data_IF_979897526365
#
_entry.id   IF_979897526365
#
_cell.length_a   1.000
_cell.length_b   1.000
_cell.length_c   1.000
_cell.angle_alpha   90.00
_cell.angle_beta   90.00
_cell.angle_gamma   90.00
#
_symmetry.space_group_name_H-M   'P 1'
#
loop_
_entity.id
_entity.type
_entity.pdbx_description
1 polymer ?
#
# COMPACT_ATOMS: atom_id res chain seq x y z
N UNK A 1 -21.63 -1.96 -3.63
CA UNK A 1 -20.87 -3.02 -3.92
C UNK A 1 -21.84 -3.99 -4.23
N UNK A 2 -22.04 -4.90 -5.19
CA UNK A 2 -23.41 -5.62 -5.36
C UNK A 2 -22.45 -7.13 -5.19
N UNK A 3 -22.64 -8.15 -4.46
CA UNK A 3 -22.45 -9.54 -4.40
C UNK A 3 -23.22 -9.93 -4.81
N UNK A 4 -22.31 -11.29 -6.19
CA UNK A 4 -22.81 -11.99 -6.91
C UNK A 4 -22.38 -14.05 -6.52
N UNK A 5 -23.66 -14.44 -6.56
CA UNK A 5 -23.46 -15.60 -5.72
C UNK A 5 -23.53 -16.77 -6.92
N UNK A 6 -23.20 -16.43 -8.40
CA UNK A 6 -22.78 -16.86 -9.25
C UNK A 6 -21.34 -17.03 -9.33
N UNK A 7 -20.57 -17.87 -9.42
CA UNK A 7 -19.34 -18.13 -8.91
C UNK A 7 -18.58 -18.59 -10.77
N UNK A 8 -19.39 -19.36 -11.01
CA UNK A 8 -19.14 -19.13 -12.52
C UNK A 8 -19.01 -17.87 -13.35
N UNK A 9 -19.18 -17.17 -13.38
CA UNK A 9 -19.53 -15.36 -13.32
C UNK A 9 -18.19 -15.06 -13.05
N UNK A 10 -17.64 -15.11 -11.84
CA UNK A 10 -16.17 -14.38 -11.47
C UNK A 10 -14.90 -14.74 -12.52
N UNK A 11 -14.53 -12.90 -12.80
CA UNK A 11 -13.37 -13.16 -13.47
C UNK A 11 -12.06 -14.13 -13.49
N UNK A 12 -11.97 -15.52 -13.90
CA UNK A 12 -10.49 -15.99 -13.92
C UNK A 12 -9.49 -15.70 -14.34
N UNK A 13 -9.17 -14.59 -15.09
CA UNK A 13 -8.05 -13.87 -15.53
C UNK A 13 -7.55 -14.33 -16.60
N UNK A 14 -6.78 -14.53 -17.82
CA UNK A 14 -6.54 -14.27 -18.68
C UNK A 14 -5.13 -14.31 -19.18
N UNK A 15 -4.35 -15.02 -19.85
CA UNK A 15 -3.42 -15.54 -20.84
C UNK A 15 -3.15 -14.20 -21.55
N UNK A 16 -1.75 -13.53 -21.51
CA UNK A 16 -1.72 -12.22 -21.75
C UNK A 16 -0.09 -12.67 -22.50
N UNK A 17 0.06 -12.09 -23.94
CA UNK A 17 1.44 -12.38 -24.17
C UNK A 17 2.16 -11.27 -23.58
N UNK A 18 3.51 -11.79 -23.07
CA UNK A 18 4.26 -11.62 -22.47
C UNK A 18 5.62 -11.45 -23.06
N UNK A 19 6.23 -9.87 -23.09
CA UNK A 19 7.97 -10.23 -24.31
C UNK A 19 8.81 -9.72 -23.44
N UNK A 20 9.85 -10.61 -22.66
CA UNK A 20 10.79 -10.93 -22.14
C UNK A 20 12.15 -10.49 -23.21
N UNK A 21 13.05 -9.58 -22.68
CA UNK A 21 14.72 -9.73 -23.72
C UNK A 21 15.47 -10.81 -23.50
N UNK A 22 15.17 -11.47 -24.61
CA UNK A 22 16.28 -12.70 -25.12
C UNK A 22 17.55 -12.03 -25.30
N UNK A 23 18.57 -13.23 -25.43
CA UNK A 23 19.95 -12.73 -26.08
C UNK A 23 19.80 -12.55 -27.43
N UNK A 24 19.02 -12.96 -28.07
CA UNK A 24 18.58 -13.51 -29.43
C UNK A 24 17.47 -12.44 -30.10
N UNK A 25 16.67 -11.90 -29.25
CA UNK A 25 15.73 -10.49 -29.57
C UNK A 25 14.79 -11.00 -28.16
N UNK A 26 13.52 -10.06 -28.41
CA UNK A 26 12.66 -10.39 -27.95
C UNK A 26 11.61 -11.65 -27.79
N UNK A 27 11.45 -12.38 -26.60
CA UNK A 27 10.96 -13.57 -27.02
C UNK A 27 9.72 -13.34 -25.75
N UNK A 28 8.10 -13.78 -26.72
CA UNK A 28 7.24 -13.63 -26.25
C UNK A 28 7.09 -14.80 -25.58
N UNK A 29 6.43 -14.95 -24.38
CA UNK A 29 6.14 -16.39 -23.43
C UNK A 29 4.53 -15.73 -23.01
N UNK A 30 3.58 -16.90 -23.06
CA UNK A 30 2.31 -16.53 -22.49
C UNK A 30 2.48 -16.30 -21.16
N UNK A 31 2.05 -15.19 -19.94
CA UNK A 31 2.10 -14.75 -19.09
C UNK A 31 0.56 -14.84 -18.47
N UNK A 32 0.00 -15.59 -17.18
CA UNK A 32 -0.73 -15.53 -16.26
C UNK A 32 -1.52 -14.29 -15.74
N UNK A 33 -2.42 -13.21 -16.46
CA UNK A 33 -2.71 -12.15 -15.67
C UNK A 33 -3.67 -12.28 -14.74
N UNK A 34 -3.33 -12.27 -13.54
CA UNK A 34 -4.96 -12.34 -11.98
C UNK A 34 -5.82 -11.47 -12.56
N UNK A 35 -6.95 -11.66 -12.22
CA UNK A 35 -8.16 -10.72 -12.18
C UNK A 35 -8.33 -10.85 -10.63
N UNK A 36 -8.59 -9.98 -9.71
CA UNK A 36 -8.51 -9.37 -8.41
C UNK A 36 -10.28 -9.59 -7.87
N UNK A 37 -10.71 -10.15 -7.40
CA UNK A 37 -11.93 -9.98 -6.82
C UNK A 37 -11.62 -9.95 -5.52
N UNK A 38 -13.42 -9.76 -4.58
CA UNK A 38 -13.80 -10.07 -3.22
C UNK A 38 -14.53 -10.99 -3.29
N UNK A 39 -14.41 -12.36 -2.18
CA UNK A 39 -14.36 -13.52 -2.32
C UNK A 39 -14.93 -13.72 -0.83
N UNK A 40 -15.99 -14.24 -0.44
CA UNK A 40 -16.76 -14.93 0.83
C UNK A 40 -16.56 -15.94 0.84
N UNK A 41 -15.82 -16.25 2.29
CA UNK A 41 -16.33 -18.05 2.55
C UNK A 41 -17.26 -18.14 3.04
N UNK A 42 -17.48 -19.71 3.87
CA UNK A 42 -18.65 -20.41 4.34
C UNK A 42 -18.63 -19.69 6.12
N UNK A 43 -17.92 -19.31 6.14
CA UNK A 43 -17.81 -18.14 7.42
C UNK A 43 -18.53 -16.53 7.41
N UNK A 44 -18.34 -16.68 6.62
CA UNK A 44 -19.09 -15.11 6.05
C UNK A 44 -17.38 -14.06 5.91
N UNK A 45 -15.80 -14.80 6.58
CA UNK A 45 -15.31 -14.10 6.35
C UNK A 45 -14.90 -13.10 4.82
N UNK A 46 -14.42 -12.18 4.44
CA UNK A 46 -13.94 -11.71 3.06
C UNK A 46 -12.66 -11.98 2.80
N UNK A 47 -12.32 -11.98 1.51
CA UNK A 47 -10.93 -12.45 1.09
C UNK A 47 -10.58 -11.78 -0.16
N UNK A 48 -9.45 -11.04 -0.18
CA UNK A 48 -8.56 -10.38 -1.69
C UNK A 48 -8.41 -11.83 -2.49
N UNK A 49 -9.36 -12.59 -3.43
CA UNK A 49 -9.36 -13.85 -4.43
C UNK A 49 -8.70 -13.36 -5.82
N UNK A 50 -8.11 -14.45 -6.05
CA UNK A 50 -8.20 -14.98 -7.66
C UNK A 50 -8.08 -16.10 -8.16
N UNK A 51 -8.53 -16.80 -9.51
CA UNK A 51 -8.14 -17.74 -9.97
C UNK A 51 -7.35 -18.13 -10.05
N UNK A 52 -6.57 -19.73 -9.65
CA UNK A 52 -5.49 -20.07 -10.07
C UNK A 52 -5.86 -21.39 -10.77
N UNK A 53 -5.29 -21.36 -12.13
CA UNK A 53 -5.86 -22.43 -13.08
C UNK A 53 -4.73 -23.96 -12.78
N UNK A 54 -5.41 -24.61 -13.82
CA UNK A 54 -4.80 -25.94 -13.47
C UNK A 54 -3.68 -26.43 -13.09
N UNK A 55 -2.71 -26.78 -12.73
CA UNK A 55 -1.35 -27.30 -13.17
C UNK A 55 -0.59 -28.71 -13.86
N UNK A 56 0.00 -28.92 -13.99
CA UNK A 56 -0.05 -30.29 -15.15
C UNK A 56 1.88 -30.20 -14.99
N UNK A 57 2.48 -31.71 -15.00
CA UNK A 57 3.05 -31.93 -15.11
C UNK A 57 3.60 -32.00 -16.79
N UNK A 58 4.84 -31.88 -17.22
CA UNK A 58 5.35 -31.72 -18.41
C UNK A 58 4.23 -32.92 -19.17
N UNK A 59 4.54 -34.28 -18.14
CA UNK A 59 3.57 -35.88 -19.09
C UNK A 59 1.90 -35.04 -18.99
N UNK A 60 2.04 -34.24 -18.63
CA UNK A 60 0.06 -33.83 -19.06
C UNK A 60 -0.44 -34.31 -17.93
N UNK A 61 -0.19 -34.84 -16.70
CA UNK A 61 -0.71 -35.39 -15.51
C UNK A 61 -1.30 -34.40 -14.33
N UNK A 62 -2.28 -33.95 -14.21
CA UNK A 62 -2.87 -32.59 -13.27
C UNK A 62 -1.94 -32.55 -11.86
N UNK A 63 -1.30 -32.15 -11.47
CA UNK A 63 -0.57 -31.73 -10.32
C UNK A 63 -1.42 -31.00 -8.98
N UNK A 64 -2.24 -30.11 -9.82
CA UNK A 64 -2.97 -29.38 -9.15
C UNK A 64 -3.97 -28.90 -9.43
N UNK A 65 -5.44 -29.09 -9.19
CA UNK A 65 -6.53 -28.80 -9.61
C UNK A 65 -6.71 -27.35 -9.44
N UNK A 66 -7.84 -26.75 -10.16
CA UNK A 66 -8.18 -25.21 -10.45
C UNK A 66 -9.05 -24.89 -8.86
N UNK A 67 -8.62 -23.55 -8.41
CA UNK A 67 -8.84 -22.96 -7.05
C UNK A 67 -8.75 -21.87 -7.33
N UNK A 68 -9.83 -21.37 -6.04
CA UNK A 68 -9.83 -19.35 -6.05
C UNK A 68 -8.47 -19.35 -5.01
N UNK A 69 -7.38 -18.49 -4.95
CA UNK A 69 -6.53 -18.31 -4.05
C UNK A 69 -7.42 -17.72 -2.63
N UNK A 70 -6.30 -18.22 -1.26
CA UNK A 70 -7.12 -18.03 -0.32
C UNK A 70 -8.15 -19.13 0.38
N UNK A 71 -8.49 -20.23 -0.58
CA UNK A 71 -9.43 -21.26 -0.44
C UNK A 71 -8.60 -22.81 -0.55
N UNK A 72 -9.32 -23.49 -0.15
CA UNK A 72 -8.67 -25.26 -0.46
C UNK A 72 -8.58 -25.47 -1.63
N UNK A 73 -8.09 -26.41 -2.11
CA UNK A 73 -8.58 -26.99 -3.67
C UNK A 73 -10.16 -27.60 -3.56
N UNK A 74 -10.45 -27.33 -4.51
CA UNK A 74 -12.27 -28.06 -5.10
C UNK A 74 -13.20 -27.23 -3.84
N UNK A 75 -12.49 -26.23 -3.33
CA UNK A 75 -13.44 -25.50 -1.93
C UNK A 75 -13.95 -23.70 -2.73
N UNK A 76 -15.04 -23.93 -3.56
CA UNK A 76 -15.11 -22.37 -3.97
C UNK A 76 -16.22 -21.08 -2.97
N UNK A 77 -15.51 -20.10 -2.97
CA UNK A 77 -16.46 -18.59 -2.23
C UNK A 77 -18.48 -18.98 -2.23
N UNK A 78 -18.62 -18.64 -1.58
CA UNK A 78 -20.30 -18.65 -1.40
C UNK A 78 -20.94 -17.17 -2.07
N UNK A 79 -19.84 -16.20 -2.38
CA UNK A 79 -20.20 -15.23 -3.52
C UNK A 79 -18.86 -14.52 -3.52
N UNK A 80 -19.21 -13.53 -4.18
CA UNK A 80 -17.78 -13.09 -4.50
C UNK A 80 -18.14 -10.93 -4.59
N UNK A 81 -17.52 -10.30 -5.27
CA UNK A 81 -17.84 -8.58 -5.93
C UNK A 81 -16.44 -8.18 -6.58
N UNK A 82 -16.75 -7.65 -8.10
CA UNK A 82 -15.61 -7.13 -8.25
C UNK A 82 -14.34 -6.78 -7.57
N UNK A 83 -13.42 -6.60 -7.82
CA UNK A 83 -12.26 -5.58 -7.52
C UNK A 83 -12.31 -4.35 -7.56
N UNK A 84 -12.58 -3.49 -6.03
CA UNK A 84 -12.62 -2.06 -6.05
C UNK A 84 -12.24 -1.25 -7.12
N UNK A 85 -12.41 -0.41 -7.94
CA UNK A 85 -11.71 0.25 -8.28
C UNK A 85 -11.79 2.26 -7.97
N UNK A 86 -10.55 2.74 -7.90
CA UNK A 86 -10.12 3.76 -6.92
C UNK A 86 -10.52 4.59 -8.08
N UNK A 87 -10.80 5.93 -8.62
CA UNK A 87 -10.69 6.64 -9.41
C UNK A 87 -10.51 8.00 -8.21
N UNK A 88 -8.98 8.66 -9.26
CA UNK A 88 -8.63 9.85 -8.87
C UNK A 88 -9.31 10.79 -9.15
N UNK A 89 -9.94 11.74 -8.06
CA UNK A 89 -10.87 12.89 -8.59
C UNK A 89 -9.36 13.51 -9.12
N UNK A 90 -9.73 13.64 -10.33
CA UNK A 90 -8.95 14.53 -11.22
C UNK A 90 -8.74 16.19 -10.49
N UNK A 91 -7.80 16.39 -10.02
CA UNK A 91 -7.48 17.81 -9.05
C UNK A 91 -7.93 18.79 -10.46
N UNK A 92 -8.86 19.18 -10.99
CA UNK A 92 -9.25 20.25 -11.82
C UNK A 92 -8.16 21.80 -10.99
N UNK A 93 -6.98 21.78 -11.66
CA UNK A 93 -5.64 23.09 -11.20
C UNK A 93 -6.61 23.60 -12.12
N UNK A 94 -7.34 24.61 -11.94
CA UNK A 94 -7.44 25.27 -13.11
C UNK A 94 -6.49 25.85 -12.68
N UNK A 95 -5.40 26.53 -13.63
CA UNK A 95 -4.35 27.43 -13.88
C UNK A 95 -4.79 28.60 -13.79
N UNK A 96 -5.93 29.09 -13.75
CA UNK A 96 -5.75 30.99 -13.20
C UNK A 96 -6.02 31.03 -11.93
N UNK A 97 -5.86 30.04 -11.37
CA UNK A 97 -5.45 30.44 -9.71
C UNK A 97 -3.70 30.98 -9.86
N UNK A 98 -2.97 30.97 -10.53
CA UNK A 98 -1.70 31.08 -10.14
C UNK A 98 -0.95 32.91 -10.74
N UNK A 99 -2.49 33.84 -10.67
CA UNK A 99 -1.82 34.71 -10.94
C UNK A 99 -1.89 36.01 -10.17
N UNK A 100 -2.42 35.87 -8.22
CA UNK A 100 -2.62 36.64 -7.77
C UNK A 100 -2.11 36.31 -6.26
N UNK A 101 -0.79 36.29 -6.19
CA UNK A 101 -0.03 36.61 -5.19
C UNK A 101 -0.68 37.95 -4.55
N UNK A 102 -1.42 38.27 -3.07
CA UNK A 102 -1.87 39.83 -2.21
C UNK A 102 0.01 39.42 -2.17
N UNK A 103 0.77 40.57 -2.18
CA UNK A 103 1.88 41.46 -1.65
C UNK A 103 1.23 41.92 -0.20
N UNK A 104 1.60 41.89 0.51
CA UNK A 104 2.08 42.44 1.75
C UNK A 104 1.46 41.81 3.34
N UNK A 105 1.45 41.14 4.04
CA UNK A 105 1.25 41.23 5.29
C UNK A 105 2.94 41.70 6.44
N UNK A 106 3.15 42.43 6.77
CA UNK A 106 4.26 42.92 7.77
C UNK A 106 4.01 42.10 8.79
N UNK A 107 4.95 41.30 9.79
CA UNK A 107 4.67 40.28 11.06
C UNK A 107 4.88 41.69 12.03
N UNK A 108 4.47 42.01 13.17
CA UNK A 108 4.56 42.89 13.95
C UNK A 108 6.17 42.46 14.85
N UNK A 109 6.92 43.48 15.04
CA UNK A 109 8.03 43.19 16.15
C UNK A 109 7.29 43.74 17.29
N UNK A 110 7.51 42.69 18.55
CA UNK A 110 7.60 43.40 19.84
C UNK A 110 8.73 43.13 20.78
N UNK A 111 9.39 44.02 20.83
CA UNK A 111 10.72 44.40 22.00
C UNK A 111 9.97 45.10 23.51
N UNK A 112 9.89 44.01 24.32
CA UNK A 112 10.61 44.93 25.63
C UNK A 112 10.32 43.99 26.82
N UNK A 113 11.69 43.25 27.26
CA UNK A 113 12.45 43.49 28.18
C UNK A 113 12.37 43.46 29.49
N UNK A 114 13.34 43.03 30.47
CA UNK A 114 12.90 42.75 32.17
C UNK A 114 13.34 41.42 32.57
N UNK A 115 14.34 41.27 33.34
CA UNK A 115 15.45 41.24 34.04
C UNK A 115 15.33 40.95 35.01
N UNK A 116 16.63 39.71 35.52
CA UNK A 116 16.31 39.52 36.85
C UNK A 116 15.77 38.58 37.79
N UNK A 117 15.70 37.28 38.45
CA UNK A 117 16.96 36.92 39.25
C UNK A 117 17.86 35.80 39.51
N UNK A 118 18.40 34.71 39.85
CA UNK A 118 19.11 33.83 40.60
C UNK A 118 18.71 33.85 42.05
N UNK A 119 18.16 32.51 42.53
CA UNK A 119 18.76 32.01 43.86
C UNK A 119 17.76 30.68 43.51
N UNK A 120 19.27 29.94 44.02
CA UNK A 120 19.47 28.99 44.86
C UNK A 120 18.46 28.18 46.04
N UNK A 121 18.83 26.90 46.13
CA UNK A 121 18.62 25.43 46.68
C UNK A 121 18.36 24.38 46.66
N UNK A 122 19.21 23.41 47.26
CA UNK A 122 19.04 22.62 47.38
C UNK A 122 18.30 21.06 47.30
N UNK A 123 18.59 20.33 45.87
CA UNK A 123 18.41 18.73 46.31
C UNK A 123 17.19 18.22 47.42
N UNK A 124 16.47 17.61 46.33
CA UNK A 124 15.89 16.38 46.93
C UNK A 124 15.33 15.36 45.81
N UNK A 125 15.86 13.71 46.34
CA UNK A 125 15.69 12.64 45.03
C UNK A 125 14.19 11.71 45.36
N UNK A 126 13.80 11.62 44.19
CA UNK A 126 12.45 10.95 43.69
C UNK A 126 12.27 10.54 42.33
N UNK A 127 12.79 9.81 41.69
CA UNK A 127 11.67 9.05 41.38
C UNK A 127 10.51 8.70 39.98
N UNK A 128 11.46 8.86 38.92
CA UNK A 128 10.03 8.08 37.99
C UNK A 128 8.89 8.21 37.36
N UNK A 129 9.37 8.35 36.19
CA UNK A 129 8.03 8.41 35.01
C UNK A 129 6.46 9.32 34.43
N UNK A 130 6.83 10.13 34.13
CA UNK A 130 5.95 11.02 33.40
C UNK A 130 5.61 10.02 32.00
N UNK A 131 4.26 9.96 31.61
CA UNK A 131 4.53 10.59 30.35
C UNK A 131 2.78 9.89 29.97
N UNK A 132 1.47 11.61 30.45
CA UNK A 132 0.55 10.95 30.05
C UNK A 132 0.40 12.37 29.09
N UNK A 133 0.26 12.01 27.71
CA UNK A 133 -0.57 13.20 26.65
C UNK A 133 -0.17 12.95 25.23
N UNK A 134 -1.76 13.00 25.03
CA UNK A 134 -1.93 12.59 23.65
C UNK A 134 -1.63 13.96 23.02
N UNK A 135 -1.74 13.50 20.97
CA UNK A 135 -2.22 14.54 19.88
C UNK A 135 -0.28 14.95 20.04
N UNK A 136 0.02 14.57 18.39
CA UNK A 136 -0.21 15.84 17.08
C UNK A 136 1.38 16.16 17.20
N UNK A 137 2.14 15.20 16.36
CA UNK A 137 3.18 15.74 15.40
C UNK A 137 3.22 14.91 14.10
N UNK A 138 2.60 15.38 13.49
CA UNK A 138 3.05 15.54 12.25
C UNK A 138 4.35 15.54 11.47
N UNK A 139 5.45 15.33 11.43
CA UNK A 139 6.55 15.13 10.74
C UNK A 139 7.02 14.19 9.33
N UNK A 140 6.46 14.75 7.91
CA UNK A 140 6.70 14.87 7.05
C UNK A 140 8.35 14.53 6.59
N UNK A 141 8.70 13.39 5.34
CA UNK A 141 9.96 13.45 4.92
C UNK A 141 11.37 13.16 5.71
N UNK A 142 11.92 12.22 5.36
CA UNK A 142 12.92 12.52 4.35
C UNK A 142 13.21 10.59 4.18
N UNK A 143 13.56 10.33 2.77
CA UNK A 143 14.15 9.14 2.39
C UNK A 143 15.44 8.71 2.41
N UNK A 144 15.27 7.63 3.66
CA UNK A 144 16.90 7.10 3.85
C UNK A 144 17.16 5.57 2.42
N UNK A 145 17.79 6.42 1.98
CA UNK A 145 18.87 5.55 0.93
C UNK A 145 19.37 4.77 1.98
N UNK A 146 19.53 3.51 2.13
CA UNK A 146 20.64 2.21 3.08
C UNK A 146 21.57 2.68 1.46
N UNK A 147 22.49 3.38 1.51
CA UNK A 147 23.87 3.24 0.97
C UNK A 147 24.67 1.97 1.46
N UNK A 148 25.24 0.78 0.44
CA UNK A 148 25.81 0.16 0.45
C UNK A 148 27.92 0.55 1.25
N UNK A 149 28.05 -0.22 2.51
CA UNK A 149 28.99 -0.25 2.77
C UNK A 149 30.12 -1.35 2.10
N UNK A 150 31.05 -0.48 1.45
CA UNK A 150 32.20 -1.01 0.79
C UNK A 150 33.21 -1.39 1.96
N UNK A 151 33.49 -2.32 2.47
CA UNK A 151 34.74 -2.67 2.83
C UNK A 151 35.47 -4.04 2.65
N UNK A 152 36.62 -3.32 2.12
CA UNK A 152 37.39 -4.31 1.55
C UNK A 152 38.47 -4.76 2.32
N UNK A 153 39.26 -5.68 2.25
CA UNK A 153 40.81 -6.48 3.04
C UNK A 153 40.68 -7.30 3.88
N UNK A 154 41.52 -8.27 3.66
CA UNK A 154 42.44 -8.59 3.08
C UNK A 154 42.41 -10.31 2.81
#
# INVERSE_FOLDING_TARGET
MIWNHDISAAPRGKMVPYARKGKDGPIITESFRKEYILAVDVHGDVYQSYWIPPRHTQAGTLLEGNRWSGFNPGVDPIAWAPWPEYEFASATTSEDALTKAPTNVSLPVDERSGERANAGGDNVTGVENAHQISAGELVSNSSAFLLEDVGGGA
#
